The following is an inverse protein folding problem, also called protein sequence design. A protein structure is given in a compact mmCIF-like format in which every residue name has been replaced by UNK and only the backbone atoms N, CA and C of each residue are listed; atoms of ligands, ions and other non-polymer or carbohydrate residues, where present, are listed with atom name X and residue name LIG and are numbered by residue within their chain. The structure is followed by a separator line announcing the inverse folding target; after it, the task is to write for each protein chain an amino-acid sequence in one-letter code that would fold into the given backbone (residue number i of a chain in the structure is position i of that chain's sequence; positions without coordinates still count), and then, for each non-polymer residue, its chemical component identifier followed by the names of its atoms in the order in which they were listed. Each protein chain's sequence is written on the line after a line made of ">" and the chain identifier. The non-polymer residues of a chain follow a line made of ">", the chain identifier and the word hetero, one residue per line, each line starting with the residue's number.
data_IF_145696102275
#
_entry.id   IF_145696102275
#
_cell.length_a   1.000
_cell.length_b   1.000
_cell.length_c   1.000
_cell.angle_alpha   90.00
_cell.angle_beta   90.00
_cell.angle_gamma   90.00
#
_symmetry.space_group_name_H-M   'P 1'
#
loop_
_entity.id
_entity.type
_entity.pdbx_description
1 polymer ?
#
# COMPACT_ATOMS: atom_id res chain seq x y z
N UNK A 1 5.01 0.43 -8.58
CA UNK A 1 3.82 1.57 -9.24
C UNK A 1 2.90 1.98 -7.98
N UNK A 2 2.51 1.70 -6.75
CA UNK A 2 1.71 2.04 -6.15
C UNK A 2 2.37 3.75 -5.27
N UNK A 3 3.67 3.99 -5.58
CA UNK A 3 4.11 5.24 -5.43
C UNK A 3 3.51 6.42 -6.07
N UNK A 4 3.65 6.11 -7.54
CA UNK A 4 3.08 6.80 -8.26
C UNK A 4 1.49 6.82 -8.01
N UNK A 5 0.58 6.32 -7.76
CA UNK A 5 -1.11 6.26 -7.39
C UNK A 5 -1.36 7.14 -6.35
N UNK A 6 -0.33 7.07 -5.11
CA UNK A 6 -0.20 8.05 -4.23
C UNK A 6 -0.73 9.48 -4.67
N UNK A 7 -0.93 10.04 -5.08
CA UNK A 7 -0.72 11.46 -5.43
C UNK A 7 -2.06 11.71 -5.91
N UNK A 8 -2.89 10.69 -7.18
CA UNK A 8 -3.49 10.48 -8.34
C UNK A 8 -5.09 9.97 -7.31
N UNK A 9 -4.58 9.10 -6.28
CA UNK A 9 -5.78 8.76 -5.43
C UNK A 9 -5.34 8.10 -4.20
N UNK A 10 -5.27 9.07 -3.24
CA UNK A 10 -4.65 9.38 -2.21
C UNK A 10 -6.13 8.45 -0.68
N UNK A 11 -7.53 8.98 -1.14
CA UNK A 11 -8.49 8.78 -0.44
C UNK A 11 -8.27 6.95 -0.55
N UNK A 12 -8.62 6.24 -1.68
CA UNK A 12 -8.71 4.64 -2.55
C UNK A 12 -7.48 3.90 -1.56
N UNK A 13 -6.09 4.45 -1.60
CA UNK A 13 -4.91 3.93 -1.07
C UNK A 13 -5.59 3.92 0.13
N UNK A 14 -5.86 4.99 1.25
CA UNK A 14 -5.91 5.02 2.31
C UNK A 14 -6.66 4.38 2.58
N UNK A 15 -8.09 3.57 1.83
CA UNK A 15 -9.11 3.24 2.40
C UNK A 15 -8.46 1.59 2.27
N UNK A 16 -7.62 1.56 1.17
CA UNK A 16 -6.94 -0.08 0.92
C UNK A 16 -6.08 -0.17 1.89
N UNK A 17 -5.44 0.67 2.23
CA UNK A 17 -4.14 0.29 3.72
C UNK A 17 -5.05 0.06 4.42
N UNK A 18 -6.04 0.49 5.14
CA UNK A 18 -7.12 0.66 6.58
C UNK A 18 -7.07 -1.19 6.43
N UNK A 19 -8.22 -0.98 4.52
CA UNK A 19 -8.20 -2.62 4.98
C UNK A 19 -7.87 -3.69 5.01
N UNK A 20 -6.76 -3.10 4.44
CA UNK A 20 -5.25 -5.00 4.27
C UNK A 20 -5.13 -4.63 5.79
N UNK A 21 -4.68 -3.44 6.90
CA UNK A 21 -4.10 -3.64 7.86
C UNK A 21 -5.48 -4.71 9.40
N UNK A 22 -6.85 -4.36 8.58
CA UNK A 22 -7.87 -5.46 9.24
C UNK A 22 -8.14 -6.68 8.77
N UNK A 23 -7.37 -6.90 7.68
CA UNK A 23 -7.42 -8.35 6.80
C UNK A 23 -6.20 -8.97 7.15
N UNK A 24 -6.50 -10.80 7.58
CA UNK A 24 -5.82 -11.87 7.55
C UNK A 24 -4.62 -11.79 6.22
N UNK A 25 -3.45 -12.10 6.65
CA UNK A 25 -2.04 -12.33 5.18
C UNK A 25 -2.18 -13.42 4.73
N UNK A 26 -1.92 -13.44 3.16
CA UNK A 26 -1.36 -14.91 2.88
C UNK A 26 0.11 -15.28 3.06
N UNK A 27 0.89 -14.30 3.75
CA UNK A 27 2.29 -14.37 3.91
C UNK A 27 3.05 -15.46 4.30
N UNK A 28 3.52 -16.67 4.20
CA UNK A 28 4.04 -17.82 3.96
C UNK A 28 2.65 -18.67 4.01
N UNK A 29 1.38 -18.76 4.15
CA UNK A 29 0.58 -19.49 3.44
C UNK A 29 0.03 -20.20 2.03
N UNK A 30 1.33 -19.99 1.07
CA UNK A 30 1.35 -20.19 -0.68
C UNK A 30 1.51 -21.58 -0.45
N UNK A 31 0.57 -22.58 -0.57
CA UNK A 31 0.96 -23.69 -0.95
C UNK A 31 -0.04 -24.20 -2.46
N UNK A 32 0.35 -25.50 -2.67
CA UNK A 32 -0.24 -26.03 -3.87
C UNK A 32 -1.56 -26.25 -3.32
N UNK A 33 -1.81 -26.51 -2.35
CA UNK A 33 -3.94 -26.73 -1.67
C UNK A 33 -4.26 -25.40 -2.26
N UNK A 34 -3.45 -23.80 -1.80
CA UNK A 34 -4.38 -23.04 -2.05
C UNK A 34 -4.42 -23.14 -3.59
N UNK A 35 -4.15 -23.38 -4.85
CA UNK A 35 -4.44 -23.35 -5.61
C UNK A 35 -5.78 -24.08 -6.34
N UNK A 36 -5.87 -24.83 -5.23
CA UNK A 36 -7.64 -25.91 -5.76
C UNK A 36 -8.88 -24.88 -4.42
N UNK A 37 -8.29 -23.74 -4.03
CA UNK A 37 -9.56 -23.39 -3.30
C UNK A 37 -9.99 -21.75 -4.18
N UNK A 38 -11.34 -21.83 -4.04
CA UNK A 38 -11.86 -20.70 -4.66
C UNK A 38 -11.23 -19.10 -3.88
N UNK A 39 -11.76 -18.29 -4.95
CA UNK A 39 -11.37 -16.86 -4.53
C UNK A 39 -12.36 -16.79 -3.33
N UNK A 40 -14.23 -16.89 -3.72
CA UNK A 40 -14.47 -16.91 -2.63
C UNK A 40 -14.33 -17.28 -1.21
N UNK A 41 -13.83 -18.22 -0.71
CA UNK A 41 -13.34 -19.36 0.31
C UNK A 41 -12.47 -18.31 0.76
N UNK A 42 -10.97 -17.75 0.04
CA UNK A 42 -9.89 -17.28 0.34
C UNK A 42 -10.42 -15.60 1.18
N UNK A 43 -11.41 -15.44 0.14
CA UNK A 43 -11.70 -13.98 0.69
C UNK A 43 -12.30 -13.68 2.04
N UNK A 44 -13.55 -14.51 2.36
CA UNK A 44 -14.01 -15.11 3.27
C UNK A 44 -13.05 -15.47 4.54
N UNK A 45 -11.85 -16.39 4.28
CA UNK A 45 -11.21 -16.41 5.27
C UNK A 45 -10.23 -14.93 5.48
N UNK A 46 -9.61 -14.40 4.75
CA UNK A 46 -9.06 -13.37 4.59
C UNK A 46 -9.92 -12.15 5.20
N UNK A 47 -11.11 -12.11 5.73
CA UNK A 47 -12.08 -11.28 5.87
C UNK A 47 -11.92 -9.79 5.22
N UNK A 48 -11.77 -10.10 4.11
CA UNK A 48 -11.95 -9.62 2.83
C UNK A 48 -13.80 -8.95 2.40
N UNK A 49 -14.41 -10.04 2.84
CA UNK A 49 -16.19 -9.87 2.82
C UNK A 49 -16.75 -8.92 3.79
N UNK A 50 -15.86 -8.72 4.97
CA UNK A 50 -16.17 -7.89 6.00
C UNK A 50 -16.47 -6.13 5.61
N UNK A 51 -17.01 -5.37 5.72
CA UNK A 51 -17.14 -3.80 5.77
C UNK A 51 -16.01 -3.34 6.55
N UNK A 52 -14.98 -2.14 5.13
CA UNK A 52 -13.61 -1.82 6.03
C UNK A 52 -14.11 -1.11 7.43
N UNK A 53 -13.75 -1.33 8.52
CA UNK A 53 -13.82 -0.22 9.86
C UNK A 53 -13.21 0.81 9.68
N UNK A 54 -13.77 1.79 10.47
CA UNK A 54 -13.36 2.77 10.58
C UNK A 54 -11.96 2.97 11.22
N UNK A 55 -11.16 4.00 10.50
CA UNK A 55 -9.63 4.03 10.60
C UNK A 55 -9.32 4.48 12.11
N UNK A 56 -8.60 3.41 12.69
CA UNK A 56 -8.35 4.24 14.21
C UNK A 56 -7.03 5.50 14.14
N UNK A 57 -7.09 6.16 15.32
CA UNK A 57 -6.03 6.54 15.25
C UNK A 57 -4.15 5.86 15.00
N UNK A 58 -4.29 5.19 14.88
CA UNK A 58 -2.92 3.97 14.95
C UNK A 58 -3.08 4.17 13.47
N UNK A 59 -3.72 3.75 12.62
CA UNK A 59 -4.00 3.02 11.48
C UNK A 59 -3.63 4.65 10.42
N UNK A 60 -3.88 5.58 11.01
CA UNK A 60 -3.75 6.75 10.22
C UNK A 60 -2.26 7.07 10.61
N UNK A 61 -1.38 6.77 11.49
CA UNK A 61 -0.12 7.38 12.36
C UNK A 61 0.75 6.03 10.95
N UNK A 62 -0.02 4.87 11.04
CA UNK A 62 0.98 4.02 10.39
C UNK A 62 0.72 4.38 8.38
N UNK A 63 -0.31 4.65 8.03
CA UNK A 63 -0.43 5.27 6.42
C UNK A 63 0.60 6.29 6.81
N UNK A 64 0.74 7.22 7.58
CA UNK A 64 1.37 8.85 6.88
C UNK A 64 3.16 7.76 6.66
N UNK A 65 3.32 6.82 7.78
CA UNK A 65 4.56 6.33 7.78
C UNK A 65 5.09 5.42 6.55
N UNK A 66 4.05 5.02 5.91
CA UNK A 66 3.81 4.16 4.67
C UNK A 66 4.16 4.81 3.61
N UNK A 67 2.89 5.76 3.49
CA UNK A 67 3.21 7.28 2.43
C UNK A 67 4.26 7.70 2.47
N UNK A 68 4.93 8.45 3.58
CA UNK A 68 6.15 9.28 3.25
C UNK A 68 7.56 8.25 2.76
N UNK A 69 7.56 7.17 3.11
CA UNK A 69 8.51 6.23 2.40
C UNK A 69 8.15 5.43 1.61
N UNK A 70 6.90 5.67 0.95
CA UNK A 70 6.83 4.93 -0.08
C UNK A 70 7.18 6.46 -1.35
N UNK A 71 6.90 7.59 -0.88
CA UNK A 71 7.42 8.67 -1.64
C UNK A 71 8.64 9.03 -1.85
N UNK A 72 9.44 9.29 -0.50
CA UNK A 72 10.98 8.59 -0.55
C UNK A 72 11.35 8.02 -1.29
N UNK A 73 11.16 6.62 -1.61
CA UNK A 73 11.45 5.57 -1.98
C UNK A 73 11.48 6.11 -3.79
N UNK A 74 10.24 6.71 -4.43
CA UNK A 74 10.10 6.70 -6.01
C UNK A 74 10.60 7.91 -6.20
N UNK A 75 10.39 9.27 -5.39
CA UNK A 75 11.45 10.54 -5.88
C UNK A 75 12.19 10.83 -4.85
N UNK A 76 12.95 10.68 -3.69
CA UNK A 76 13.76 10.62 -3.12
C UNK A 76 14.57 10.51 -4.45
N UNK A 77 15.29 9.84 -5.30
CA UNK A 77 16.48 9.44 -6.08
C UNK A 77 16.06 10.58 -7.52
N UNK A 78 14.71 11.50 -7.59
CA UNK A 78 14.93 12.54 -8.45
C UNK A 78 15.31 13.88 -8.13
N UNK A 79 15.06 13.56 -6.84
CA UNK A 79 16.21 15.23 -5.89
C UNK A 79 17.68 15.37 -6.32
N UNK A 80 18.73 14.39 -6.42
CA UNK A 80 19.87 14.75 -6.56
C UNK A 80 20.08 14.67 -8.07
N UNK A 81 19.12 14.02 -8.86
CA UNK A 81 19.12 14.21 -10.77
C UNK A 81 18.64 15.81 -10.73
N UNK A 82 18.12 16.30 -10.23
CA UNK A 82 17.23 17.70 -10.84
C UNK A 82 18.37 18.45 -10.20
N UNK A 83 18.97 18.43 -9.19
CA UNK A 83 20.10 19.04 -8.37
C UNK A 83 21.60 19.36 -9.21
N UNK A 84 21.57 18.09 -10.00
CA UNK A 84 22.83 18.00 -10.85
C UNK A 84 22.44 18.38 -12.43
N UNK A 85 21.39 18.66 -13.20
CA UNK A 85 20.68 18.98 -13.90
C UNK A 85 20.78 20.51 -13.99
N UNK A 86 20.25 20.95 -13.14
CA UNK A 86 20.00 22.30 -12.79
C UNK A 86 21.58 23.07 -12.45
N UNK A 87 22.35 22.13 -11.86
CA UNK A 87 24.05 23.05 -12.29
C UNK A 87 24.37 22.88 -13.24
N UNK A 88 24.16 21.78 -13.80
CA UNK A 88 24.52 21.91 -15.23
C UNK A 88 24.23 23.30 -16.28
N UNK A 89 22.93 23.48 -15.80
CA UNK A 89 22.28 24.67 -16.57
C UNK A 89 22.21 26.00 -16.55
N UNK A 90 23.22 26.06 -15.09
CA UNK A 90 23.18 27.48 -14.76
C UNK A 90 24.73 28.12 -15.26
#
# INVERSE_FOLDING_TARGET
>A
MLGFMLPRFPARLRAAFVRGRHCRNLVGRLDDAMLSRTVAAVRRELGLDRPTPEATAEDLREWRRWAAKSIAVVWGPTIPMAAIVWWWLR
#
